data_IF_330070849290
#
_entry.id   IF_330070849290
#
_cell.length_a   1.000
_cell.length_b   1.000
_cell.length_c   1.000
_cell.angle_alpha   90.00
_cell.angle_beta   90.00
_cell.angle_gamma   90.00
#
_symmetry.space_group_name_H-M   'P 1'
#
loop_
_entity.id
_entity.type
_entity.pdbx_description
1 polymer ?
#
# COMPACT_ATOMS: atom_id res chain seq x y z
N UNK A 1 22.49 -16.21 39.61
CA UNK A 1 20.81 -16.41 40.16
C UNK A 1 20.08 -16.35 38.79
N UNK A 2 19.37 -17.37 38.88
CA UNK A 2 18.66 -18.27 38.15
C UNK A 2 17.21 -17.84 38.09
N UNK A 3 17.18 -17.38 36.16
CA UNK A 3 15.83 -16.79 35.59
C UNK A 3 14.84 -18.15 35.62
N UNK A 4 13.82 -17.68 36.79
CA UNK A 4 12.76 -18.51 36.46
C UNK A 4 12.27 -18.33 35.69
N UNK A 5 11.48 -18.80 34.93
CA UNK A 5 10.84 -18.81 33.77
C UNK A 5 9.74 -19.33 34.31
N UNK A 6 8.76 -18.40 34.16
CA UNK A 6 7.12 -18.91 34.62
C UNK A 6 6.90 -19.60 33.85
N UNK A 7 6.36 -20.81 33.91
CA UNK A 7 5.45 -21.85 33.14
C UNK A 7 3.68 -21.34 33.08
N UNK A 8 2.86 -20.91 32.50
CA UNK A 8 1.80 -20.99 32.64
C UNK A 8 0.66 -22.19 33.51
N UNK A 9 -0.28 -21.88 34.04
CA UNK A 9 -0.64 -23.12 34.32
C UNK A 9 -1.55 -24.00 33.67
N UNK A 10 -1.32 -25.06 33.78
CA UNK A 10 -1.85 -26.03 32.77
C UNK A 10 -3.52 -25.85 32.88
N UNK A 11 -3.97 -25.36 31.51
CA UNK A 11 -5.45 -24.72 30.97
C UNK A 11 -5.47 -23.78 30.36
N UNK A 12 -4.19 -22.67 30.60
CA UNK A 12 -4.19 -21.50 30.03
C UNK A 12 -4.56 -21.18 28.54
N UNK A 13 -5.00 -21.62 27.76
CA UNK A 13 -5.42 -21.37 26.24
C UNK A 13 -5.59 -19.68 26.22
N UNK A 14 -4.22 -18.65 25.90
CA UNK A 14 -4.70 -17.80 25.06
C UNK A 14 -5.31 -17.83 23.60
N UNK A 15 -6.56 -17.27 23.64
CA UNK A 15 -6.86 -16.75 22.22
C UNK A 15 -6.00 -15.36 21.61
N UNK A 16 -5.23 -16.00 20.92
CA UNK A 16 -4.33 -15.26 19.91
C UNK A 16 -5.23 -14.10 19.08
N UNK A 17 -6.92 -14.08 18.81
CA UNK A 17 -7.82 -13.16 18.31
C UNK A 17 -8.17 -12.79 19.09
N UNK A 18 -8.17 -12.84 20.30
CA UNK A 18 -8.81 -11.88 21.53
C UNK A 18 -8.42 -10.45 21.54
N UNK A 19 -8.82 -9.45 21.16
CA UNK A 19 -8.24 -7.85 21.03
C UNK A 19 -7.56 -7.89 22.13
N UNK A 20 -7.90 -8.14 23.40
CA UNK A 20 -7.33 -7.60 24.95
C UNK A 20 -6.01 -8.50 24.76
N UNK A 21 -6.25 -9.33 24.11
CA UNK A 21 -4.81 -10.60 23.45
C UNK A 21 -3.66 -10.04 23.22
N UNK A 22 -4.34 -9.58 21.80
CA UNK A 22 -3.66 -9.10 20.79
C UNK A 22 -2.96 -7.48 21.60
N UNK A 23 -3.74 -6.54 22.13
CA UNK A 23 -3.67 -5.15 22.64
C UNK A 23 -2.40 -5.88 23.84
N UNK A 24 -2.44 -6.46 24.96
CA UNK A 24 -1.49 -7.02 25.53
C UNK A 24 -0.16 -7.31 24.92
N UNK A 25 -0.42 -8.10 24.26
CA UNK A 25 0.96 -8.51 23.25
C UNK A 25 1.77 -7.69 22.38
N UNK A 26 1.44 -6.59 22.02
CA UNK A 26 1.50 -5.10 21.35
C UNK A 26 2.33 -4.24 22.69
N UNK A 27 1.57 -4.50 23.53
CA UNK A 27 2.22 -4.04 25.15
C UNK A 27 3.25 -4.53 25.63
N UNK A 28 3.47 -5.95 25.44
CA UNK A 28 4.69 -6.34 25.78
C UNK A 28 5.69 -6.14 24.84
N UNK A 29 5.33 -6.45 23.42
CA UNK A 29 6.66 -5.88 22.43
C UNK A 29 6.99 -4.38 22.93
N UNK A 30 6.31 -3.39 23.06
CA UNK A 30 7.07 -1.96 23.29
C UNK A 30 7.38 -2.13 24.55
N UNK A 31 7.56 -3.08 25.93
CA UNK A 31 8.11 -2.91 26.80
C UNK A 31 8.97 -3.80 27.77
N UNK A 32 9.31 -4.78 26.57
CA UNK A 32 10.58 -5.48 25.83
C UNK A 32 11.61 -4.95 25.66
N UNK A 33 11.37 -3.89 24.87
CA UNK A 33 12.35 -2.78 23.87
C UNK A 33 13.35 -2.13 25.33
N UNK A 34 12.61 -1.35 26.29
CA UNK A 34 13.09 -0.22 26.86
C UNK A 34 14.32 -1.17 27.97
N UNK A 35 14.71 -2.57 27.62
CA UNK A 35 15.69 -2.63 28.80
C UNK A 35 16.75 -2.86 28.28
N UNK A 36 16.89 -2.07 27.30
CA UNK A 36 18.70 -2.22 26.14
C UNK A 36 19.16 -1.56 26.45
N UNK A 37 19.96 -0.61 26.87
CA UNK A 37 21.41 0.57 26.76
C UNK A 37 20.30 2.15 26.48
N UNK A 38 19.84 3.01 27.15
CA UNK A 38 20.16 4.00 27.86
C UNK A 38 19.32 4.62 28.61
N UNK A 39 19.42 4.92 29.47
CA UNK A 39 18.31 5.40 30.61
C UNK A 39 18.49 6.60 30.85
N UNK A 40 18.14 7.82 29.86
CA UNK A 40 17.68 8.85 29.63
C UNK A 40 16.77 9.17 30.60
N UNK A 41 16.31 9.24 31.24
CA UNK A 41 15.21 10.07 32.55
C UNK A 41 14.12 10.38 31.40
N UNK A 42 13.47 9.45 30.64
CA UNK A 42 12.37 10.23 30.36
C UNK A 42 10.60 10.43 31.45
N UNK A 43 11.05 11.78 30.88
CA UNK A 43 9.79 12.42 31.35
C UNK A 43 8.46 11.69 31.32
N UNK A 44 8.02 11.31 32.14
CA UNK A 44 6.07 11.25 32.48
C UNK A 44 5.53 12.21 31.82
N UNK A 45 4.99 11.70 30.68
CA UNK A 45 3.78 12.94 29.62
C UNK A 45 3.06 12.20 29.07
N UNK A 46 2.01 12.91 28.00
CA UNK A 46 1.67 12.41 26.27
C UNK A 46 2.84 11.79 25.76
N UNK A 47 2.28 11.10 24.91
CA UNK A 47 3.47 10.40 23.76
C UNK A 47 3.47 12.01 23.03
N UNK A 48 4.43 11.76 22.41
CA UNK A 48 5.05 13.14 21.43
C UNK A 48 5.82 12.25 20.26
N UNK A 49 5.82 12.91 18.91
CA UNK A 49 6.16 12.71 17.89
C UNK A 49 7.34 13.39 17.68
N UNK A 50 8.63 12.77 17.41
CA UNK A 50 9.73 13.87 17.23
C UNK A 50 10.09 13.34 15.81
N UNK A 51 10.03 12.49 15.19
CA UNK A 51 9.83 12.59 13.30
C UNK A 51 8.37 12.00 13.17
N UNK A 52 7.88 13.17 11.84
CA UNK A 52 6.59 12.66 11.74
C UNK A 52 6.63 11.97 10.62
N UNK A 53 5.29 10.99 10.02
CA UNK A 53 5.65 10.07 8.98
C UNK A 53 5.80 11.06 7.87
N UNK A 54 6.30 10.40 6.95
CA UNK A 54 6.38 11.46 5.75
C UNK A 54 5.35 10.02 4.31
N UNK A 55 4.74 10.85 3.19
CA UNK A 55 4.08 9.82 2.14
C UNK A 55 5.28 9.09 1.66
N UNK A 56 4.86 7.95 0.68
CA UNK A 56 6.07 7.02 0.41
C UNK A 56 4.75 6.85 -0.48
N UNK A 57 5.80 6.22 -1.85
CA UNK A 57 5.50 5.26 -2.99
C UNK A 57 5.50 4.04 -3.17
N UNK A 58 4.11 4.03 -3.23
CA UNK A 58 3.99 1.74 -3.34
C UNK A 58 4.19 1.40 -4.74
N UNK A 59 5.11 1.04 -5.31
CA UNK A 59 4.47 0.25 -6.50
C UNK A 59 3.86 -1.09 -6.20
N UNK A 60 2.60 -1.30 -7.58
CA UNK A 60 2.20 -2.44 -7.49
C UNK A 60 2.74 -3.87 -7.32
N UNK A 61 2.37 -4.83 -5.97
CA UNK A 61 3.06 -6.11 -6.19
C UNK A 61 4.17 -5.84 -5.26
N UNK A 62 4.70 -4.39 -4.58
CA UNK A 62 5.66 -4.50 -3.64
C UNK A 62 5.32 -3.93 -2.19
N UNK A 63 6.21 -3.97 -0.98
CA UNK A 63 5.91 -3.30 0.01
C UNK A 63 6.25 -2.04 0.31
N UNK A 64 5.47 -1.22 1.23
CA UNK A 64 6.25 -0.06 1.50
C UNK A 64 6.12 0.45 3.11
N UNK A 65 6.94 1.36 3.45
CA UNK A 65 6.77 1.32 4.80
C UNK A 65 6.89 3.03 5.38
N UNK A 66 5.82 3.07 5.93
CA UNK A 66 5.24 4.00 6.97
C UNK A 66 5.99 4.20 8.43
N UNK A 67 6.73 4.77 8.58
CA UNK A 67 7.48 5.26 10.31
C UNK A 67 7.86 6.47 10.49
N UNK A 68 7.83 6.62 12.16
CA UNK A 68 7.77 7.44 12.72
C UNK A 68 8.62 7.47 13.81
N UNK A 69 9.06 8.70 14.25
CA UNK A 69 9.60 8.41 15.34
C UNK A 69 9.17 8.99 16.92
N UNK A 70 8.99 8.27 18.03
CA UNK A 70 8.57 8.47 19.06
C UNK A 70 8.97 8.96 20.32
N UNK A 71 8.28 9.69 21.26
CA UNK A 71 8.61 9.29 23.00
C UNK A 71 7.89 9.16 23.85
N UNK A 72 7.61 8.22 24.38
CA UNK A 72 6.45 7.71 25.40
C UNK A 72 7.06 7.51 26.62
N UNK A 73 6.57 7.78 27.94
CA UNK A 73 6.42 6.93 28.93
C UNK A 73 5.06 7.74 29.85
N UNK A 74 4.57 6.53 30.77
CA UNK A 74 4.48 4.95 29.93
C UNK A 74 4.44 4.67 28.83
N UNK A 75 4.63 3.27 28.75
CA UNK A 75 4.63 2.66 27.28
C UNK A 75 3.40 2.85 27.01
N UNK A 76 3.22 3.16 24.95
CA UNK A 76 2.02 4.18 24.52
C UNK A 76 1.21 2.55 24.14
N UNK A 77 -0.19 2.77 23.92
CA UNK A 77 -0.70 1.85 23.06
C UNK A 77 -0.83 2.53 21.63
N UNK A 78 -0.41 1.64 20.80
CA UNK A 78 -0.46 2.42 19.39
C UNK A 78 -1.31 1.62 18.31
N UNK A 79 -2.29 2.33 17.88
CA UNK A 79 -3.42 1.94 16.71
C UNK A 79 -3.08 2.49 15.22
N UNK A 80 -2.92 1.99 14.21
CA UNK A 80 -2.77 2.40 12.69
C UNK A 80 -4.78 2.46 12.23
N UNK A 81 -4.23 3.29 11.49
CA UNK A 81 -5.71 3.22 10.58
C UNK A 81 -5.73 3.87 9.04
N UNK A 82 -6.41 3.25 8.08
CA UNK A 82 -6.67 3.78 6.79
C UNK A 82 -7.52 3.97 6.30
N UNK A 83 -7.88 5.44 6.01
CA UNK A 83 -8.55 6.09 6.01
C UNK A 83 -9.96 6.27 6.99
N UNK A 84 -9.79 6.50 8.20
CA UNK A 84 -10.01 5.96 9.41
C UNK A 84 -10.61 4.84 9.97
N UNK A 85 -10.25 4.20 9.16
CA UNK A 85 -10.60 2.46 9.33
C UNK A 85 -9.56 2.00 10.65
N UNK A 86 -9.43 1.28 11.31
CA UNK A 86 -8.72 0.40 11.84
C UNK A 86 -7.94 -0.54 11.43
N UNK A 87 -6.66 -0.85 11.41
CA UNK A 87 -5.92 -1.63 10.25
C UNK A 87 -5.39 -2.73 11.67
N UNK A 88 -5.49 -3.89 11.29
CA UNK A 88 -5.01 -4.95 12.67
C UNK A 88 -3.49 -5.62 11.92
N UNK A 89 -2.89 -5.82 12.51
CA UNK A 89 -1.30 -6.29 12.53
C UNK A 89 -1.55 -7.89 11.88
N UNK A 90 -0.83 -8.17 10.79
CA UNK A 90 -1.15 -9.46 9.89
C UNK A 90 -0.25 -9.52 8.87
N UNK A 91 -0.74 -10.47 7.38
CA UNK A 91 -0.23 -10.77 6.59
C UNK A 91 0.04 -9.48 5.64
N UNK A 92 -1.04 -8.57 5.70
CA UNK A 92 -1.06 -7.43 4.75
C UNK A 92 0.03 -6.50 5.55
N UNK A 93 -0.56 -6.07 7.17
CA UNK A 93 -0.55 -4.72 7.23
C UNK A 93 0.64 -5.49 8.74
N UNK A 94 2.13 -5.14 8.42
CA UNK A 94 2.65 -5.63 9.61
C UNK A 94 2.87 -4.28 10.83
N UNK A 95 2.61 -4.43 12.12
CA UNK A 95 3.22 -3.48 12.81
C UNK A 95 4.60 -3.89 13.09
N UNK A 96 5.74 -2.96 12.75
CA UNK A 96 7.06 -2.94 13.32
C UNK A 96 7.23 -1.93 14.42
N UNK A 97 7.83 -2.48 15.24
CA UNK A 97 8.77 -1.51 16.79
C UNK A 97 10.11 -1.63 16.55
N UNK A 98 11.05 -0.65 16.30
CA UNK A 98 12.64 -0.84 16.09
C UNK A 98 13.19 0.15 17.57
N UNK A 99 14.12 -0.25 17.62
CA UNK A 99 14.71 0.41 18.78
C UNK A 99 15.29 1.81 18.81
N UNK A 100 15.57 2.93 19.42
CA UNK A 100 14.98 2.46 20.51
C UNK A 100 13.47 3.61 20.58
N UNK A 101 12.76 3.83 19.99
CA UNK A 101 11.89 4.69 19.66
C UNK A 101 11.03 4.57 18.31
N UNK A 102 11.36 3.86 17.36
CA UNK A 102 10.61 3.70 16.05
C UNK A 102 9.41 2.78 15.77
N UNK A 103 8.37 3.62 15.38
CA UNK A 103 6.90 2.96 15.37
C UNK A 103 6.90 2.92 13.49
N UNK A 104 6.77 1.32 12.90
CA UNK A 104 6.59 1.36 11.82
C UNK A 104 5.16 0.54 11.32
N UNK A 105 4.45 1.26 10.39
CA UNK A 105 3.56 0.14 9.67
C UNK A 105 4.36 -0.49 7.99
N UNK A 106 4.12 -1.76 7.43
CA UNK A 106 4.63 -2.07 6.39
C UNK A 106 3.70 -2.55 5.80
N UNK A 107 2.86 -2.19 4.82
CA UNK A 107 2.20 -2.57 3.86
C UNK A 107 2.90 -3.62 2.40
N UNK A 108 2.39 -4.66 2.50
CA UNK A 108 2.63 -5.72 1.88
C UNK A 108 1.99 -6.21 0.61
N UNK A 109 2.42 -6.44 -0.37
CA UNK A 109 1.40 -6.78 -1.86
C UNK A 109 1.13 -5.74 -1.96
N UNK A 110 1.56 -4.69 -2.39
CA UNK A 110 0.91 -3.82 -2.98
C UNK A 110 0.16 -3.12 -3.80
N UNK A 111 -1.91 -2.83 -3.64
CA UNK A 111 -2.35 -2.94 -4.91
C UNK A 111 -2.75 -1.49 -4.93
N UNK A 112 -3.51 -1.00 -6.02
CA UNK A 112 -4.08 0.20 -6.23
C UNK A 112 -5.45 0.80 -4.52
N UNK A 113 -5.71 -0.24 -4.23
CA UNK A 113 -6.58 -0.10 -2.88
C UNK A 113 -5.71 -0.08 -1.90
N UNK A 114 -4.76 0.50 -1.87
CA UNK A 114 -3.72 0.50 -0.78
C UNK A 114 -3.16 2.13 -0.94
N UNK A 115 -3.93 3.07 -1.80
CA UNK A 115 -3.99 4.27 -1.63
C UNK A 115 -4.71 5.08 -0.95
N UNK A 116 -4.49 5.87 -0.07
CA UNK A 116 -4.93 6.46 1.01
C UNK A 116 -4.29 7.09 1.97
N UNK A 117 -4.58 7.85 3.13
CA UNK A 117 -4.47 8.32 4.25
C UNK A 117 -4.14 7.15 5.55
N UNK A 118 -3.23 7.12 5.70
CA UNK A 118 -2.89 6.58 6.70
C UNK A 118 -2.46 7.09 8.26
N UNK A 119 -2.87 6.77 9.28
CA UNK A 119 -3.10 7.50 10.35
C UNK A 119 -2.80 6.35 11.68
N UNK A 120 -1.53 6.64 12.45
CA UNK A 120 -0.96 6.21 13.52
C UNK A 120 -1.60 7.16 14.75
N UNK A 121 -2.17 6.66 15.64
CA UNK A 121 -2.29 6.94 16.58
C UNK A 121 -1.80 6.30 18.27
N UNK A 122 -0.96 7.27 18.75
CA UNK A 122 -0.25 6.81 20.19
C UNK A 122 -0.71 6.99 21.37
N UNK A 123 -1.29 6.34 22.14
CA UNK A 123 -2.06 6.89 23.20
C UNK A 123 -1.14 6.64 25.01
N UNK A 124 -1.38 6.97 25.79
CA UNK A 124 -0.52 6.81 27.20
C UNK A 124 -1.71 7.02 28.08
N UNK A 125 -2.09 6.85 29.78
CA UNK A 125 -2.53 7.43 30.81
C UNK A 125 -2.89 8.59 30.87
N UNK A 126 -1.86 9.58 29.86
CA UNK A 126 -1.54 11.10 30.09
C UNK A 126 -2.33 11.89 29.06
N UNK A 127 -2.57 10.83 27.41
CA UNK A 127 -3.05 11.27 26.64
C UNK A 127 -2.94 10.90 25.11
N UNK A 128 -3.48 11.19 23.93
CA UNK A 128 -3.26 10.54 22.99
C UNK A 128 -2.02 12.18 22.06
N UNK A 129 -1.33 11.12 21.07
CA UNK A 129 -1.00 11.69 20.15
C UNK A 129 -1.05 11.07 18.49
N UNK A 130 -1.22 11.93 17.72
CA UNK A 130 -1.40 11.20 16.07
C UNK A 130 -0.62 11.59 14.77
N UNK A 131 -0.20 11.37 14.15
CA UNK A 131 0.50 11.59 12.81
C UNK A 131 -0.37 11.10 11.88
N UNK A 132 0.20 11.58 10.63
CA UNK A 132 -0.27 10.70 9.51
C UNK A 132 0.56 11.57 8.28
N UNK A 133 0.01 10.11 7.06
CA UNK A 133 1.22 10.49 5.72
C UNK A 133 -0.24 9.43 4.45
N UNK A 134 0.20 9.74 3.62
CA UNK A 134 -0.53 8.79 2.57
C UNK A 134 0.83 7.84 1.75
N UNK A 135 0.05 6.72 1.26
CA UNK A 135 0.34 6.17 0.50
C UNK A 135 0.08 5.99 -0.67
N UNK A 136 1.09 6.86 -1.71
CA UNK A 136 0.67 6.97 -2.89
C UNK A 136 0.68 5.65 -4.09
N UNK A 137 0.28 4.91 -4.53
CA UNK A 137 -0.35 3.99 -5.64
C UNK A 137 0.00 3.87 -6.83
N UNK A 138 1.52 3.05 -7.00
CA UNK A 138 1.59 3.09 -8.53
C UNK A 138 1.68 1.98 -9.08
N UNK A 139 1.19 2.11 -10.36
CA UNK A 139 0.40 0.03 -11.08
C UNK A 139 1.19 0.73 -12.91
N UNK A 140 2.12 -0.70 -12.85
CA UNK A 140 2.65 -0.54 -14.22
C UNK A 140 1.38 -0.19 -15.38
N UNK A 141 1.82 0.21 -16.29
CA UNK A 141 0.86 0.11 -17.54
C UNK A 141 0.81 -1.49 -17.95
N UNK A 142 -0.69 -1.74 -18.43
CA UNK A 142 -1.00 -3.60 -18.53
C UNK A 142 -2.35 -3.26 -19.71
N UNK A 143 -2.09 -3.74 -20.98
CA UNK A 143 -2.96 -3.89 -21.33
C UNK A 143 -3.42 -5.70 -21.98
N UNK A 144 -5.16 -5.88 -21.85
CA UNK A 144 -5.82 -7.39 -22.05
C UNK A 144 -6.92 -7.13 -22.87
N UNK A 145 -6.69 -8.26 -24.07
CA UNK A 145 -7.80 -8.31 -24.52
C UNK A 145 -9.10 -8.81 -23.87
N UNK A 146 -10.20 -7.69 -23.97
CA UNK A 146 -11.82 -8.22 -23.21
C UNK A 146 -12.10 -9.45 -24.35
N UNK A 147 -13.61 -9.48 -23.65
CA UNK A 147 -14.01 -10.23 -24.64
C UNK A 147 -14.78 -9.26 -25.86
N UNK A 148 -15.55 -7.57 -25.85
CA UNK A 148 -15.84 -6.68 -26.69
C UNK A 148 -15.00 -5.82 -26.66
N UNK A 149 -13.83 -5.48 -25.60
CA UNK A 149 -12.90 -4.08 -25.80
C UNK A 149 -11.33 -4.18 -25.38
N UNK A 150 -10.53 -3.77 -25.88
CA UNK A 150 -9.47 -3.82 -24.93
C UNK A 150 -9.28 -3.42 -23.44
N UNK A 151 -8.91 -3.67 -22.65
CA UNK A 151 -8.72 -3.38 -21.60
C UNK A 151 -7.38 -2.61 -21.04
N UNK A 152 -7.39 -1.55 -20.54
CA UNK A 152 -6.39 -0.64 -20.14
C UNK A 152 -5.82 -0.59 -18.38
N UNK A 153 -5.11 -0.32 -17.78
CA UNK A 153 -4.76 0.33 -16.47
C UNK A 153 -3.04 0.70 -16.19
N UNK A 154 -2.71 1.41 -15.49
CA UNK A 154 -1.74 2.01 -15.11
C UNK A 154 -1.90 2.72 -14.49
N UNK A 155 -1.09 3.18 -13.12
CA UNK A 155 -1.23 4.61 -12.50
C UNK A 155 0.48 4.90 -12.24
N UNK A 156 0.86 6.04 -13.04
CA UNK A 156 -0.54 7.19 -13.26
C UNK A 156 -1.04 6.50 -15.13
N UNK A 157 -1.86 6.99 -15.18
CA UNK A 157 -3.10 6.91 -16.35
C UNK A 157 -1.96 6.47 -17.62
N UNK A 158 -1.54 5.24 -18.22
CA UNK A 158 -0.84 5.19 -19.48
C UNK A 158 -0.85 5.68 -20.35
N UNK A 159 -0.63 6.29 -21.49
CA UNK A 159 -0.25 6.92 -22.83
C UNK A 159 -1.20 5.85 -23.71
N UNK A 160 -1.68 5.44 -24.46
CA UNK A 160 -2.49 4.90 -25.54
C UNK A 160 -2.13 4.88 -26.69
N UNK A 161 -1.25 3.98 -27.80
CA UNK A 161 -1.75 4.12 -28.85
C UNK A 161 -2.01 2.83 -30.29
N UNK A 162 -2.67 3.42 -31.10
CA UNK A 162 -3.49 1.91 -31.76
C UNK A 162 -2.57 1.98 -32.82
N UNK A 163 -1.64 1.01 -33.58
CA UNK A 163 -1.16 0.66 -34.31
C UNK A 163 -1.67 -0.73 -35.19
N UNK A 164 -1.09 -0.11 -36.48
CA UNK A 164 -1.22 -0.96 -38.40
C UNK A 164 -0.09 -1.50 -38.56
N UNK A 165 -0.12 -2.83 -38.86
CA UNK A 165 1.30 -3.30 -39.38
C UNK A 165 2.45 -2.75 -38.59
N UNK A 166 2.31 -2.11 -37.73
CA UNK A 166 3.80 -1.94 -37.16
C UNK A 166 3.38 -0.15 -36.93
N UNK A 167 2.77 1.07 -37.76
CA UNK A 167 2.69 1.96 -37.27
C UNK A 167 1.36 2.75 -37.23
N UNK A 168 1.90 3.55 -36.51
CA UNK A 168 -0.01 4.41 -35.70
C UNK A 168 -0.44 5.16 -36.68
N UNK A 169 -1.81 4.14 -36.08
CA UNK A 169 -3.13 4.78 -36.70
C UNK A 169 -2.98 6.72 -36.80
N UNK A 170 -3.36 6.68 -38.18
CA UNK A 170 -3.82 8.42 -37.99
C UNK A 170 -5.19 8.78 -38.42
N UNK A 171 -5.63 9.50 -37.01
CA UNK A 171 -7.49 9.47 -37.01
C UNK A 171 -7.85 10.25 -38.05
N UNK A 172 -9.05 9.90 -38.85
CA UNK A 172 -9.41 10.03 -39.78
C UNK A 172 -11.22 10.17 -39.28
N UNK A 173 -12.41 10.79 -39.84
CA UNK A 173 -13.79 10.75 -39.68
C UNK A 173 -14.19 9.27 -39.74
N UNK A 174 -12.95 8.30 -40.51
CA UNK A 174 -13.70 6.85 -40.63
C UNK A 174 -12.96 5.94 -40.14
N UNK A 175 -11.39 6.41 -39.39
CA UNK A 175 -11.02 5.64 -38.69
C UNK A 175 -10.64 6.43 -38.02
N UNK A 176 -10.96 6.17 -36.22
CA UNK A 176 -10.48 6.71 -34.63
C UNK A 176 -10.61 6.18 -33.82
N UNK A 177 -10.22 6.09 -32.48
CA UNK A 177 -10.19 5.43 -31.41
C UNK A 177 -10.54 6.48 -30.04
N UNK A 178 -11.68 5.49 -29.49
CA UNK A 178 -11.46 6.24 -28.12
C UNK A 178 -10.76 5.54 -27.00
N UNK A 179 -9.94 6.44 -26.06
CA UNK A 179 -9.66 6.15 -25.06
C UNK A 179 -10.76 6.71 -23.91
N UNK A 180 -10.83 5.26 -22.81
CA UNK A 180 -11.22 5.72 -21.39
C UNK A 180 -10.45 5.55 -20.48
N UNK A 181 -11.64 5.24 -18.67
CA UNK A 181 -10.29 5.12 -18.06
C UNK A 181 -10.14 3.54 -17.65
N UNK A 182 -10.13 3.08 -18.08
CA UNK A 182 -10.12 1.63 -18.22
C UNK A 182 -10.16 0.47 -19.77
N UNK A 183 -10.24 1.05 -20.71
CA UNK A 183 -10.56 0.79 -22.04
C UNK A 183 -10.21 1.71 -23.07
N UNK A 184 -10.11 0.89 -24.38
CA UNK A 184 -9.76 1.57 -25.17
C UNK A 184 -10.94 0.80 -26.47
N UNK A 185 -10.79 1.44 -27.80
CA UNK A 185 -11.77 1.15 -28.82
C UNK A 185 -11.53 1.73 -30.09
N UNK A 186 -11.37 0.99 -31.30
CA UNK A 186 -10.69 1.40 -32.52
C UNK A 186 -12.50 1.08 -33.12
N UNK A 187 -12.45 2.05 -34.09
CA UNK A 187 -13.40 2.73 -34.76
C UNK A 187 -13.49 2.78 -36.22
N UNK A 188 -14.11 1.69 -36.77
CA UNK A 188 -13.60 2.01 -38.60
C UNK A 188 -14.79 1.64 -39.27
N UNK A 189 -15.44 2.76 -39.73
CA UNK A 189 -16.84 3.05 -40.05
C UNK A 189 -16.08 2.14 -42.07
N UNK A 190 -16.97 2.40 -42.94
CA UNK A 190 -17.32 1.64 -43.69
C UNK A 190 -15.86 0.69 -44.55
N UNK A 191 -15.71 -0.53 -43.90
CA UNK A 191 -14.45 -0.91 -43.98
C UNK A 191 -14.09 -0.92 -45.21
N UNK A 192 -12.82 -0.78 -45.55
CA UNK A 192 -11.88 -1.31 -46.88
C UNK A 192 -10.99 -2.42 -47.09
N UNK A 193 -11.14 -3.36 -48.56
CA UNK A 193 -9.61 -4.10 -48.20
C UNK A 193 -8.30 -3.18 -47.95
N UNK A 194 -7.80 -2.04 -47.89
CA UNK A 194 -7.01 -1.41 -47.41
C UNK A 194 -6.94 -1.62 -45.90
N UNK A 195 -7.91 -1.65 -45.46
CA UNK A 195 -8.08 -1.66 -43.69
C UNK A 195 -7.75 -3.26 -43.13
N UNK A 196 -7.40 -4.30 -44.04
CA UNK A 196 -7.08 -5.44 -43.33
C UNK A 196 -5.29 -5.42 -43.01
N UNK A 197 -5.15 -5.80 -42.00
CA UNK A 197 -3.82 -5.92 -41.00
C UNK A 197 -3.77 -6.45 -40.13
N UNK A 198 -2.28 -5.99 -39.33
CA UNK A 198 -2.36 -6.31 -37.63
C UNK A 198 -2.36 -5.41 -37.39
N UNK A 199 -3.64 -5.10 -35.96
CA UNK A 199 -3.81 -4.10 -35.24
C UNK A 199 -3.49 -4.22 -33.74
N UNK A 200 -2.80 -3.62 -33.04
CA UNK A 200 -1.83 -3.89 -31.78
C UNK A 200 -2.62 -2.50 -31.01
N UNK A 201 -2.45 -2.68 -29.58
CA UNK A 201 -2.44 -1.70 -28.81
C UNK A 201 -1.18 -1.34 -27.86
N UNK A 202 -0.53 -0.60 -28.10
CA UNK A 202 0.51 -0.10 -27.20
C UNK A 202 0.38 0.60 -26.04
N UNK A 203 0.75 0.36 -24.69
CA UNK A 203 0.44 1.51 -23.19
C UNK A 203 1.48 1.52 -23.12
N UNK A 204 2.05 2.53 -22.37
CA UNK A 204 2.93 3.03 -22.03
C UNK A 204 2.82 4.22 -20.52
N UNK A 205 3.51 3.92 -19.59
CA UNK A 205 3.61 5.12 -17.89
C UNK A 205 5.05 4.43 -17.84
N UNK A 206 5.36 5.74 -16.81
CA UNK A 206 6.79 5.75 -16.09
C UNK A 206 7.66 4.38 -15.86
N UNK A 207 6.32 3.64 -15.42
CA UNK A 207 7.33 2.33 -15.20
C UNK A 207 6.91 1.25 -15.90
N UNK A 208 6.61 1.37 -17.16
CA UNK A 208 6.44 0.29 -18.02
C UNK A 208 5.47 0.16 -18.84
N UNK A 209 6.00 -0.27 -20.35
CA UNK A 209 5.39 -0.88 -21.70
C UNK A 209 4.41 -1.92 -21.61
N UNK A 210 3.46 -1.89 -22.29
CA UNK A 210 2.25 -3.69 -22.75
C UNK A 210 1.78 -3.21 -24.31
N UNK A 211 1.79 -4.54 -24.51
CA UNK A 211 0.95 -4.13 -26.11
C UNK A 211 -0.02 -5.78 -26.37
N UNK A 212 -1.06 -5.39 -26.98
CA UNK A 212 -1.69 -6.85 -27.28
C UNK A 212 -2.10 -6.33 -28.67
N UNK A 213 -1.92 -7.84 -29.38
CA UNK A 213 -2.34 -8.02 -30.68
C UNK A 213 -3.85 -8.04 -30.53
N UNK A 214 -4.65 -7.62 -31.16
CA UNK A 214 -6.02 -7.21 -31.81
C UNK A 214 -6.48 -8.16 -33.08
N UNK A 215 -6.39 -9.90 -33.34
CA UNK A 215 -6.23 -10.33 -33.67
C UNK A 215 -7.65 -10.73 -33.91
N UNK A 216 -8.89 -10.58 -34.70
CA UNK A 216 -9.97 -11.49 -34.92
C UNK A 216 -9.70 -12.68 -36.27
#
# INVERSE_FOLDING_TARGET
MSKVKATPPPGFTLNINDPQVQEAAIRIQASYRVTGASTELREKGPPKILQELRDVVLVEGSAAKLECRVSAFPDPFIVWYKDGKELKDGPKYRYVFEDPDFVALVVRDGVLADLGKYTVTIKNPFGPTSGSACILVEVPAKVSKGPDNIKIRGEPPPDVAWLKDGDDIDEDDRVFFDVGDTNTILTIKNAKVSDAGKYEVFVENNLGTDRVLCSR
#
